data_IF_434297032895
#
_entry.id   IF_434297032895
#
_cell.length_a   1.000
_cell.length_b   1.000
_cell.length_c   1.000
_cell.angle_alpha   90.00
_cell.angle_beta   90.00
_cell.angle_gamma   90.00
#
_symmetry.space_group_name_H-M   'P 1'
#
loop_
_entity.id
_entity.type
_entity.pdbx_description
1 polymer ?
#
# COMPACT_ATOMS: atom_id res chain seq x y z
N UNK A 1 1.48 0.55 15.85
CA UNK A 1 0.79 1.62 15.60
C UNK A 1 -0.88 0.80 15.99
N UNK A 2 -1.12 1.44 16.41
CA UNK A 2 -3.35 0.63 16.89
C UNK A 2 -3.92 1.22 16.08
N UNK A 3 -5.00 0.41 15.31
CA UNK A 3 -6.17 1.12 14.31
C UNK A 3 -7.29 2.14 15.11
N UNK A 4 -6.97 2.50 16.68
CA UNK A 4 -7.84 2.73 17.43
C UNK A 4 -7.73 4.09 16.92
N UNK A 5 -6.73 4.60 16.38
CA UNK A 5 -6.95 6.49 16.15
C UNK A 5 -7.21 6.56 14.01
N UNK A 6 -8.17 5.46 14.22
CA UNK A 6 -8.33 5.90 12.22
C UNK A 6 -10.20 6.38 12.51
N UNK A 7 -10.79 7.24 12.00
CA UNK A 7 -11.84 7.83 11.70
C UNK A 7 -12.14 7.71 10.27
N UNK A 8 -13.46 7.48 9.89
CA UNK A 8 -13.98 6.78 8.52
C UNK A 8 -15.31 6.42 9.30
N UNK A 9 -16.36 6.96 7.79
CA UNK A 9 -17.79 6.53 8.00
C UNK A 9 -17.94 5.07 7.51
N UNK A 10 -16.83 4.37 6.84
CA UNK A 10 -16.70 2.76 7.08
C UNK A 10 -15.83 2.32 7.70
N UNK A 11 -15.51 2.95 8.97
CA UNK A 11 -14.74 2.34 10.08
C UNK A 11 -15.04 0.87 10.48
N UNK A 12 -16.30 1.13 11.04
CA UNK A 12 -16.42 -0.11 11.63
C UNK A 12 -16.29 -1.47 10.57
N UNK A 13 -16.58 -1.62 9.06
CA UNK A 13 -16.61 -2.54 8.16
C UNK A 13 -15.05 -2.51 8.04
N UNK A 14 -14.61 -2.00 8.02
CA UNK A 14 -12.95 -1.95 7.76
C UNK A 14 -12.37 -2.54 8.88
N UNK A 15 -12.31 -1.84 10.47
CA UNK A 15 -12.13 -2.52 11.20
C UNK A 15 -12.48 -4.47 11.58
N UNK A 16 -13.31 -4.12 11.23
CA UNK A 16 -14.30 -6.14 11.27
C UNK A 16 -13.80 -6.44 10.33
N UNK A 17 -13.25 -5.91 9.04
CA UNK A 17 -12.29 -7.03 7.98
C UNK A 17 -11.26 -7.74 8.20
N UNK A 18 -10.65 -6.19 9.19
CA UNK A 18 -8.89 -6.59 9.94
C UNK A 18 -9.15 -7.43 10.82
N UNK A 19 -9.86 -7.62 11.64
CA UNK A 19 -10.16 -8.30 12.74
C UNK A 19 -10.94 -9.45 12.11
N UNK A 20 -11.42 -9.76 11.27
CA UNK A 20 -11.58 -11.30 10.91
C UNK A 20 -10.54 -11.94 10.17
N UNK A 21 -9.40 -11.43 9.74
CA UNK A 21 -8.42 -11.63 9.08
C UNK A 21 -7.30 -12.14 10.02
N UNK A 22 -7.57 -11.18 11.47
CA UNK A 22 -6.97 -12.06 12.35
C UNK A 22 -7.41 -12.82 13.43
N UNK A 23 -9.07 -13.54 13.35
CA UNK A 23 -9.53 -14.37 14.12
C UNK A 23 -8.76 -15.89 13.81
N UNK A 24 -8.64 -15.79 11.93
CA UNK A 24 -8.21 -16.79 11.84
C UNK A 24 -7.29 -17.59 12.03
N UNK A 25 -5.81 -16.41 12.28
CA UNK A 25 -4.79 -16.55 12.90
C UNK A 25 -4.82 -16.78 14.13
N UNK A 26 -5.30 -16.21 15.19
CA UNK A 26 -5.79 -16.51 16.84
C UNK A 26 -6.01 -18.12 17.65
N UNK A 27 -6.15 -19.37 16.72
CA UNK A 27 -6.40 -20.06 17.14
C UNK A 27 -4.89 -20.98 17.92
N UNK A 28 -4.19 -20.38 17.78
CA UNK A 28 -2.77 -20.66 18.33
C UNK A 28 -2.26 -19.88 18.81
N UNK A 29 -2.17 -20.04 20.64
CA UNK A 29 -0.64 -19.42 20.92
C UNK A 29 -0.43 -20.49 22.61
N UNK A 30 0.94 -20.53 22.50
CA UNK A 30 0.91 -19.30 23.86
C UNK A 30 2.48 -19.30 23.59
N UNK A 31 2.30 -17.60 24.18
CA UNK A 31 3.87 -16.40 25.06
C UNK A 31 5.32 -16.68 24.50
N UNK A 32 5.06 -15.51 24.55
CA UNK A 32 6.64 -14.81 24.53
C UNK A 32 7.39 -14.37 23.42
N UNK A 33 7.70 -12.94 23.07
CA UNK A 33 8.54 -13.12 21.45
C UNK A 33 7.79 -11.96 20.51
N UNK A 34 7.61 -11.18 20.01
CA UNK A 34 7.04 -10.67 19.45
C UNK A 34 7.91 -10.67 17.64
N UNK A 35 8.10 -11.82 17.32
CA UNK A 35 8.37 -12.36 16.48
C UNK A 35 7.85 -13.09 15.61
N UNK A 36 7.50 -13.58 14.28
CA UNK A 36 6.67 -14.11 13.44
C UNK A 36 6.38 -13.69 12.27
N UNK A 37 7.19 -12.82 11.39
CA UNK A 37 6.57 -13.55 9.60
C UNK A 37 6.40 -14.37 9.68
N UNK A 38 4.79 -14.61 9.27
CA UNK A 38 4.08 -15.44 8.73
C UNK A 38 4.90 -16.34 7.17
N UNK A 39 5.90 -16.61 7.27
CA UNK A 39 6.70 -17.00 5.99
C UNK A 39 6.45 -17.92 5.50
N UNK A 40 5.52 -18.19 4.55
CA UNK A 40 5.06 -19.01 3.42
C UNK A 40 6.60 -19.41 2.70
N UNK A 41 7.08 -20.36 2.74
CA UNK A 41 7.89 -20.53 2.18
C UNK A 41 9.16 -19.89 1.55
N UNK A 42 9.57 -18.95 2.40
CA UNK A 42 10.83 -17.87 1.03
C UNK A 42 10.51 -16.75 1.20
N UNK A 43 9.30 -16.19 0.69
CA UNK A 43 8.64 -15.37 -0.01
C UNK A 43 8.33 -14.21 1.03
N UNK A 44 8.62 -12.81 0.66
CA UNK A 44 8.06 -11.98 1.36
C UNK A 44 6.96 -11.83 1.02
N UNK A 45 6.27 -10.56 2.02
CA UNK A 45 4.76 -10.82 2.20
C UNK A 45 3.99 -10.32 1.21
N UNK A 46 4.49 -8.93 -0.05
CA UNK A 46 4.40 -8.91 -1.82
C UNK A 46 3.96 -9.84 -2.30
N UNK A 47 5.06 -10.77 -2.46
CA UNK A 47 5.54 -12.19 -3.50
C UNK A 47 4.04 -12.83 -3.10
N UNK A 48 3.73 -12.85 -1.61
CA UNK A 48 2.69 -13.74 -1.37
C UNK A 48 1.54 -13.14 -1.52
N UNK A 49 1.18 -11.86 -1.68
CA UNK A 49 -0.21 -11.53 -1.78
C UNK A 49 -0.28 -11.16 -3.42
N UNK A 50 0.92 -11.24 -4.07
CA UNK A 50 1.05 -11.47 -5.59
C UNK A 50 0.35 -13.01 -5.98
N UNK A 51 0.82 -13.62 -5.34
CA UNK A 51 1.00 -15.44 -5.29
C UNK A 51 -0.66 -15.98 -5.49
N UNK A 52 -1.05 -14.88 -3.53
CA UNK A 52 -1.99 -15.68 -3.35
C UNK A 52 -3.71 -16.12 -4.29
N UNK A 53 -4.12 -17.04 -4.06
CA UNK A 53 -5.73 -17.79 -4.96
C UNK A 53 -7.37 -16.53 -4.38
N UNK A 54 -6.73 -15.33 -5.05
CA UNK A 54 -7.79 -14.75 -4.63
C UNK A 54 -7.95 -13.31 -5.75
N UNK A 55 -9.02 -12.66 -5.99
CA UNK A 55 -9.24 -11.72 -7.01
C UNK A 55 -8.09 -10.41 -7.15
N UNK A 56 -7.66 -9.62 -8.05
CA UNK A 56 -7.01 -8.31 -7.65
C UNK A 56 -7.59 -7.53 -6.96
N UNK A 57 -8.81 -7.60 -7.20
CA UNK A 57 -9.85 -6.58 -5.86
C UNK A 57 -9.86 -6.55 -4.57
N UNK A 58 -10.12 -8.24 -4.50
CA UNK A 58 -9.41 -8.43 -3.11
C UNK A 58 -8.21 -8.16 -2.21
N UNK A 59 -7.25 -8.19 -3.25
CA UNK A 59 -6.24 -8.00 -2.91
C UNK A 59 -5.66 -6.22 -3.19
N UNK A 60 -6.77 -5.80 -3.42
CA UNK A 60 -6.17 -4.25 -3.78
C UNK A 60 -5.27 -4.08 -4.61
N UNK A 61 -4.68 -4.88 -5.65
CA UNK A 61 -3.82 -4.84 -6.69
C UNK A 61 -5.03 -3.81 -7.38
N UNK A 62 -3.89 -2.98 -7.83
CA UNK A 62 -4.62 -1.57 -8.94
C UNK A 62 -4.30 -2.21 -10.58
N UNK A 63 -3.05 -2.76 -10.83
CA UNK A 63 -2.73 -2.88 -12.35
C UNK A 63 -1.34 -3.78 -11.70
N UNK A 64 -1.10 -4.71 -12.26
CA UNK A 64 -0.26 -5.55 -12.96
C UNK A 64 0.33 -5.70 -14.33
N UNK A 65 1.88 -5.30 -14.54
CA UNK A 65 2.73 -5.29 -15.13
C UNK A 65 3.93 -6.66 -15.71
N UNK A 66 4.68 -6.34 -16.38
CA UNK A 66 5.36 -7.47 -16.66
C UNK A 66 6.72 -7.89 -16.13
N UNK A 67 7.37 -6.48 -15.31
CA UNK A 67 7.81 -6.86 -14.27
C UNK A 67 8.05 -6.20 -12.58
N UNK A 68 7.08 -5.08 -12.73
CA UNK A 68 6.43 -4.55 -11.62
C UNK A 68 4.55 -4.55 -11.21
N UNK A 69 4.12 -4.22 -10.26
CA UNK A 69 2.98 -3.91 -9.91
C UNK A 69 2.74 -2.98 -9.06
N UNK A 70 1.45 -2.41 -9.06
CA UNK A 70 0.76 -1.46 -8.24
C UNK A 70 -0.57 -1.95 -7.07
N UNK A 71 -0.13 -1.64 -5.67
CA UNK A 71 -1.36 -1.78 -4.89
C UNK A 71 -2.23 -0.73 -4.04
N UNK A 72 -2.85 -0.77 -3.65
CA UNK A 72 -2.83 -0.03 -2.04
C UNK A 72 -2.07 -0.47 -1.26
N UNK A 73 -1.66 0.32 -0.24
CA UNK A 73 -1.29 0.30 0.85
C UNK A 73 -2.44 0.13 1.68
N UNK A 74 -2.42 -1.37 2.69
CA UNK A 74 -3.89 -1.42 3.74
C UNK A 74 -3.32 -0.26 5.00
N UNK A 75 -2.52 0.00 5.17
CA UNK A 75 -2.10 1.32 6.21
C UNK A 75 -1.56 2.44 5.46
N UNK A 76 -3.00 3.38 5.11
CA UNK A 76 -2.91 4.15 4.15
C UNK A 76 -2.57 5.33 4.87
N UNK A 77 -1.41 6.41 4.90
CA UNK A 77 -1.14 7.54 5.42
C UNK A 77 -2.22 8.34 5.19
N UNK A 78 -2.69 9.01 3.67
CA UNK A 78 -4.35 9.48 3.13
C UNK A 78 -4.52 8.47 2.25
N UNK A 79 -5.60 8.86 1.87
CA UNK A 79 -7.06 7.62 1.16
C UNK A 79 -6.48 7.79 -0.55
N UNK A 80 -5.98 6.83 -0.61
CA UNK A 80 -5.25 6.38 -2.37
C UNK A 80 -3.70 6.26 -1.92
N UNK A 81 -3.70 6.04 -1.01
CA UNK A 81 -1.67 5.68 -0.63
C UNK A 81 -1.66 4.36 -1.62
N UNK A 82 -0.71 4.81 -2.63
CA UNK A 82 -0.52 3.58 -3.52
C UNK A 82 0.88 2.94 -2.99
N UNK A 83 1.16 1.46 -3.71
CA UNK A 83 2.64 1.17 -3.75
C UNK A 83 3.08 0.48 -4.87
N UNK A 84 4.11 0.84 -5.50
CA UNK A 84 4.62 0.37 -6.66
C UNK A 84 6.03 -0.28 -6.19
N UNK A 85 5.85 -1.60 -6.77
CA UNK A 85 7.63 -2.25 -6.94
C UNK A 85 7.54 -3.87 -7.62
N UNK A 86 8.37 -4.06 -7.71
CA UNK A 86 8.93 -4.84 -8.58
C UNK A 86 7.99 -6.72 -7.81
N UNK A 87 8.14 -7.08 -9.09
CA UNK A 87 7.43 -8.74 -8.92
C UNK A 87 8.31 -9.60 -8.55
N UNK A 88 9.51 -9.64 -8.21
CA UNK A 88 10.38 -10.05 -8.02
C UNK A 88 10.59 -9.03 -6.51
N UNK A 89 10.87 -9.86 -5.20
CA UNK A 89 11.64 -9.51 -3.83
C UNK A 89 12.77 -8.92 -4.24
N UNK A 90 13.38 -7.55 -4.20
CA UNK A 90 14.16 -7.00 -4.06
C UNK A 90 14.31 -6.02 -3.18
N UNK A 91 15.53 -6.42 -2.22
CA UNK A 91 15.28 -5.22 -1.32
C UNK A 91 15.63 -3.67 -1.25
N UNK A 92 16.90 -3.82 -2.35
CA UNK A 92 17.64 -2.48 -2.79
C UNK A 92 17.19 -1.82 -4.30
N UNK A 93 17.66 -0.70 -3.90
CA UNK A 93 17.58 0.15 -5.73
C UNK A 93 18.36 -0.54 -6.85
N UNK A 94 20.19 -1.05 -6.53
CA UNK A 94 20.55 -0.77 -7.31
C UNK A 94 20.46 -2.51 -7.14
N UNK A 95 19.87 -2.98 -6.49
CA UNK A 95 19.21 -4.65 -6.74
C UNK A 95 18.39 -4.58 -8.38
N UNK A 96 17.16 -3.75 -8.57
CA UNK A 96 17.20 -3.82 -9.97
C UNK A 96 17.15 -3.95 -11.06
N UNK A 97 16.48 -4.41 -11.99
CA UNK A 97 16.96 -4.77 -13.21
C UNK A 97 16.87 -3.63 -13.67
N UNK A 98 17.92 -3.09 -15.27
CA UNK A 98 17.21 -2.00 -16.23
C UNK A 98 15.52 -1.98 -16.61
N UNK A 99 15.34 -3.05 -16.88
CA UNK A 99 13.74 -3.48 -17.25
C UNK A 99 12.86 -2.83 -15.96
N UNK A 100 12.68 -3.94 -14.97
CA UNK A 100 12.31 -3.43 -13.35
C UNK A 100 12.89 -1.71 -12.79
N UNK A 101 13.51 -1.36 -13.28
CA UNK A 101 13.59 -0.32 -13.23
C UNK A 101 12.82 1.01 -14.16
N UNK A 102 12.88 0.89 -15.23
CA UNK A 102 12.14 1.54 -16.05
C UNK A 102 10.70 1.16 -16.28
N UNK A 103 10.30 0.07 -15.61
CA UNK A 103 8.63 0.17 -15.51
C UNK A 103 8.43 0.48 -13.93
N UNK A 104 9.50 0.60 -13.08
CA UNK A 104 8.85 1.02 -11.18
C UNK A 104 8.62 2.54 -11.98
N UNK A 105 9.43 2.92 -12.35
CA UNK A 105 9.42 4.64 -12.69
C UNK A 105 8.51 4.93 -13.77
N UNK A 106 8.29 4.34 -14.34
CA UNK A 106 6.80 4.51 -15.69
C UNK A 106 5.47 4.14 -14.97
N UNK A 107 5.71 2.97 -13.51
CA UNK A 107 4.19 3.07 -13.10
C UNK A 107 3.95 4.14 -12.04
N UNK A 108 5.28 4.64 -11.67
CA UNK A 108 5.18 5.60 -10.34
C UNK A 108 4.43 7.15 -10.94
N UNK A 109 4.91 7.23 -12.31
CA UNK A 109 4.21 8.31 -12.83
C UNK A 109 2.95 8.44 -13.30
N UNK A 110 2.56 6.81 -13.62
CA UNK A 110 1.34 6.46 -13.92
C UNK A 110 0.40 6.14 -12.84
N UNK A 111 0.75 6.52 -11.84
CA UNK A 111 0.13 6.32 -10.02
C UNK A 111 0.45 7.73 -9.86
N UNK A 112 1.00 8.64 -10.16
CA UNK A 112 0.97 10.24 -9.62
C UNK A 112 0.14 11.04 -10.93
N UNK A 113 -0.24 10.65 -11.55
CA UNK A 113 -1.34 10.76 -13.04
C UNK A 113 -2.96 10.23 -12.32
N UNK A 114 -3.16 9.26 -11.98
CA UNK A 114 -4.15 8.31 -11.96
C UNK A 114 -4.89 8.72 -10.53
N UNK A 115 -4.00 9.57 -9.39
CA UNK A 115 -4.00 9.91 -8.33
C UNK A 115 -4.76 11.69 -8.09
N UNK A 116 -4.15 12.24 -9.07
CA UNK A 116 -4.02 13.29 -9.55
C UNK A 116 -5.91 13.99 -9.75
N UNK A 117 -5.96 12.74 -11.48
CA UNK A 117 -7.44 12.89 -11.45
C UNK A 117 -8.08 12.39 -11.00
N UNK A 118 -8.31 10.71 -10.38
CA UNK A 118 -9.22 10.22 -10.03
C UNK A 118 -9.45 10.48 -8.13
N UNK A 119 -8.54 11.40 -7.52
CA UNK A 119 -9.17 11.11 -6.25
C UNK A 119 -8.75 13.38 -5.99
N UNK A 120 -8.42 13.35 -7.00
CA UNK A 120 -8.59 15.19 -6.86
C UNK A 120 -7.96 15.80 -5.95
N UNK A 121 -6.57 15.03 -6.18
CA UNK A 121 -5.46 15.47 -4.51
C UNK A 121 -4.26 16.38 -5.54
N UNK A 122 -4.32 17.85 -4.37
CA UNK A 122 -3.72 18.79 -4.92
C UNK A 122 -2.13 18.00 -5.44
N UNK A 123 -1.52 17.45 -4.74
CA UNK A 123 -0.04 16.97 -5.13
C UNK A 123 0.30 15.90 -4.54
N UNK A 124 1.54 14.96 -4.91
CA UNK A 124 1.83 13.75 -4.29
C UNK A 124 3.13 13.71 -3.93
N UNK A 125 3.06 12.72 -2.77
CA UNK A 125 4.47 12.61 -2.04
C UNK A 125 4.85 11.17 -2.61
N UNK A 126 6.03 11.22 -3.66
CA UNK A 126 6.77 9.89 -3.91
C UNK A 126 8.13 9.43 -3.13
N UNK A 127 8.20 8.60 -2.70
CA UNK A 127 9.28 8.20 -1.55
C UNK A 127 9.71 6.57 -1.29
N UNK A 128 10.51 6.33 -0.92
CA UNK A 128 11.19 4.90 -0.55
C UNK A 128 12.06 4.92 0.66
N UNK A 129 11.97 3.74 1.30
CA UNK A 129 12.38 3.70 2.83
C UNK A 129 13.59 2.56 2.51
N UNK A 130 14.91 2.57 2.54
CA UNK A 130 15.81 1.49 2.04
C UNK A 130 16.46 1.51 3.75
N UNK A 131 16.22 0.19 3.58
CA UNK A 131 17.05 -0.45 5.01
C UNK A 131 15.99 -0.52 6.31
N UNK A 132 16.39 -1.08 7.23
CA UNK A 132 15.39 -0.71 8.23
C UNK A 132 15.84 0.50 9.33
N UNK A 133 16.86 1.02 9.24
CA UNK A 133 17.09 2.44 9.64
C UNK A 133 16.14 3.26 9.11
N UNK A 134 15.70 3.44 7.99
CA UNK A 134 15.16 4.03 7.30
C UNK A 134 13.55 4.23 7.62
N UNK A 135 13.14 3.66 8.51
CA UNK A 135 11.31 2.86 9.15
C UNK A 135 11.01 1.79 7.97
N UNK A 136 11.79 1.58 6.83
CA UNK A 136 10.79 0.49 6.28
C UNK A 136 10.54 -0.89 6.88
N UNK A 137 9.36 -0.96 6.99
CA UNK A 137 8.70 -1.75 7.78
C UNK A 137 8.78 -3.29 7.36
N UNK A 138 8.44 -3.19 5.85
CA UNK A 138 8.81 -4.13 4.54
C UNK A 138 9.82 -4.30 4.02
N UNK A 139 11.27 -4.08 4.80
CA UNK A 139 12.60 -3.81 4.36
C UNK A 139 13.11 -4.79 3.39
N UNK A 140 12.45 -6.09 3.44
CA UNK A 140 13.02 -7.24 2.39
C UNK A 140 12.68 -6.70 1.23
N UNK A 141 11.46 -6.18 0.82
CA UNK A 141 10.68 -5.93 -0.58
C UNK A 141 10.88 -4.38 -1.13
N UNK A 142 11.60 -3.62 -1.55
CA UNK A 142 11.32 -2.32 -2.32
C UNK A 142 9.87 -2.19 -3.05
N UNK A 143 9.39 -1.11 -2.36
CA UNK A 143 7.92 -0.13 -2.97
C UNK A 143 8.40 1.23 -2.75
N UNK A 144 7.68 1.48 -3.76
CA UNK A 144 8.13 3.56 -3.70
C UNK A 144 6.24 3.69 -3.34
N UNK A 145 6.25 4.58 -2.44
CA UNK A 145 5.23 5.20 -1.81
C UNK A 145 4.70 6.36 -2.82
N UNK A 146 3.86 6.26 -2.97
CA UNK A 146 2.93 7.20 -3.55
C UNK A 146 1.88 7.71 -2.84
N UNK A 147 2.00 8.53 -2.05
CA UNK A 147 0.58 9.52 -1.37
C UNK A 147 0.19 10.29 -1.70
N UNK A 148 -1.08 10.46 -2.09
CA UNK A 148 -1.95 12.26 -2.52
C UNK A 148 -2.16 12.89 -1.12
N UNK A 149 -1.87 14.35 -1.57
CA UNK A 149 -1.71 15.27 -0.47
C UNK A 149 -3.06 16.51 -0.72
N UNK A 150 -3.49 17.09 -0.13
CA UNK A 150 -4.60 17.98 0.28
C UNK A 150 -4.19 19.06 0.79
N UNK A 151 -4.00 20.29 0.48
CA UNK A 151 -3.95 21.38 1.08
C UNK A 151 -4.58 21.45 2.68
N UNK A 152 -4.31 21.21 3.22
CA UNK A 152 -4.68 21.07 4.68
C UNK A 152 -4.84 19.78 5.09
N UNK A 153 -4.50 18.56 4.91
CA UNK A 153 -4.46 17.00 5.37
C UNK A 153 -4.11 17.10 6.45
N UNK A 154 -2.81 17.74 6.97
CA UNK A 154 -2.42 17.56 8.51
C UNK A 154 -3.75 18.77 8.90
N UNK A 155 -4.47 18.41 9.85
CA UNK A 155 -5.39 19.41 10.58
C UNK A 155 -4.62 18.64 12.05
N UNK A 156 -6.47 19.64 12.95
CA UNK A 156 -5.67 19.60 14.36
C UNK A 156 -6.16 17.99 14.96
N UNK A 157 -6.90 17.52 13.73
CA UNK A 157 -7.26 16.13 14.44
C UNK A 157 -6.17 15.00 14.33
N UNK A 158 -5.12 15.09 13.61
CA UNK A 158 -3.98 14.36 12.87
C UNK A 158 -2.52 14.53 14.47
N UNK A 159 -2.59 16.04 14.48
CA UNK A 159 -1.70 16.55 15.11
C UNK A 159 -1.75 16.29 16.65
N UNK A 160 -3.60 17.15 17.03
CA UNK A 160 -3.49 17.28 18.84
C UNK A 160 -3.79 15.92 19.29
N UNK A 161 -4.85 15.18 17.96
CA UNK A 161 -5.46 13.75 18.87
C UNK A 161 -5.10 12.33 18.25
N UNK A 162 -3.98 12.53 17.32
CA UNK A 162 -3.39 11.63 17.16
C UNK A 162 -4.23 11.08 16.50
N UNK A 163 -5.17 11.40 15.61
CA UNK A 163 -6.18 10.62 14.50
C UNK A 163 -6.20 11.08 13.08
N UNK A 164 -6.08 10.15 12.36
CA UNK A 164 -6.57 10.59 10.63
C UNK A 164 -7.82 10.30 10.48
N UNK A 165 -8.22 10.94 9.54
CA UNK A 165 -9.36 10.98 8.85
C UNK A 165 -8.76 10.45 7.28
N UNK A 166 -9.41 9.30 6.81
CA UNK A 166 -9.79 8.78 5.97
C UNK A 166 -10.61 9.13 5.05
N UNK A 167 -11.27 9.78 4.11
CA UNK A 167 -12.22 10.41 3.45
C UNK A 167 -12.67 9.45 2.70
N UNK A 168 -12.36 8.44 1.94
CA UNK A 168 -12.52 7.95 0.69
C UNK A 168 -12.05 6.27 1.34
N UNK A 169 -12.54 4.94 1.18
CA UNK A 169 -12.14 3.54 1.39
C UNK A 169 -11.26 3.11 0.72
N UNK A 170 -10.75 2.01 0.96
CA UNK A 170 -9.53 1.50 -0.45
C UNK A 170 -10.37 0.97 -1.42
N UNK A 171 -11.66 0.48 -0.98
CA UNK A 171 -12.07 -0.04 -2.11
C UNK A 171 -13.07 1.03 -3.02
N UNK A 172 -13.33 1.75 -2.68
CA UNK A 172 -13.65 3.19 -3.28
C UNK A 172 -12.25 4.03 -4.47
N UNK A 173 -11.59 4.39 -3.26
CA UNK A 173 -10.22 4.27 -3.77
C UNK A 173 -9.81 3.94 -4.95
N UNK A 174 -9.62 2.60 -4.61
CA UNK A 174 -9.15 1.21 -5.91
C UNK A 174 -9.72 1.45 -7.19
N UNK A 175 -11.57 1.68 -7.22
CA UNK A 175 -12.43 2.21 -7.93
C UNK A 175 -12.40 3.21 -9.26
N UNK A 176 -11.68 4.33 -8.43
CA UNK A 176 -11.87 5.53 -8.65
C UNK A 176 -10.42 5.94 -9.07
N UNK A 177 -9.03 5.39 -8.72
CA UNK A 177 -7.82 5.19 -9.59
C UNK A 177 -7.40 4.17 -10.37
N UNK A 178 -8.00 3.13 -10.47
CA UNK A 178 -8.29 2.03 -11.54
C UNK A 178 -8.79 2.90 -13.09
N UNK A 179 -10.04 3.58 -12.55
CA UNK A 179 -10.75 4.51 -13.79
C UNK A 179 -10.08 5.27 -14.58
N UNK A 180 -9.02 5.82 -13.68
CA UNK A 180 -8.18 7.20 -14.28
C UNK A 180 -7.10 6.61 -14.44
N UNK A 181 -6.38 5.34 -14.49
CA UNK A 181 -5.28 4.89 -14.53
C UNK A 181 -4.59 5.02 -15.83
N UNK A 182 -3.90 5.61 -16.52
CA UNK A 182 -3.45 6.42 -18.11
C UNK A 182 -3.83 4.92 -18.61
N UNK A 183 -4.43 4.59 -19.76
CA UNK A 183 -4.33 3.56 -20.83
C UNK A 183 -2.70 3.81 -21.36
N UNK A 184 -2.25 2.51 -21.48
CA UNK A 184 -0.50 2.36 -21.54
C UNK A 184 -0.83 2.61 -23.56
N UNK A 185 -0.27 3.32 -23.61
CA UNK A 185 0.35 3.77 -24.63
C UNK A 185 0.99 3.31 -25.71
N UNK A 186 0.29 2.37 -26.35
CA UNK A 186 1.54 1.32 -27.59
C UNK A 186 2.38 1.64 -27.81
#
# INVERSE_FOLDING_TARGET
MALEHLWATWRSAYVTGVAHDRSDALLETPSAGLVGNQQSAGRSLFENILAADASDDEKHILFRGEHCFVLLNKFPYTSGHLLVLPNRAEPDLDGLTTEEFTELWSLVRDAVVALKSGLGCDAVNVGLNLGQAAGGSQSDHLHVHCVPRWSGDANFMSVAAETRVLPVSLDEALVRVRASWPSIAP
#
